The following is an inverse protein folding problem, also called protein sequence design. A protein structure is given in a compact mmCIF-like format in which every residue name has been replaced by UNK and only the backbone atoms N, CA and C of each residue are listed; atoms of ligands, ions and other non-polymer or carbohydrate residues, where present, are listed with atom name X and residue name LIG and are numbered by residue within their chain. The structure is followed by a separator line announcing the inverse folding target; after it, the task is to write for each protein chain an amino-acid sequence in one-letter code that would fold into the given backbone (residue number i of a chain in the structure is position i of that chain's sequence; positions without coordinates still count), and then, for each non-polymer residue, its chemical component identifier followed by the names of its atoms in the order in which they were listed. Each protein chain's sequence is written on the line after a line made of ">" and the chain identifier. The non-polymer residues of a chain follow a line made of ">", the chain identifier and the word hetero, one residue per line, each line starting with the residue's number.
data_IF_164719265632
#
_entry.id   IF_164719265632
#
_cell.length_a   1.000
_cell.length_b   1.000
_cell.length_c   1.000
_cell.angle_alpha   90.00
_cell.angle_beta   90.00
_cell.angle_gamma   90.00
#
_symmetry.space_group_name_H-M   'P 1'
#
loop_
_entity.id
_entity.type
_entity.pdbx_description
1 polymer ?
#
# COMPACT_ATOMS: atom_id res chain seq x y z
N UNK A 1 23.83 -21.77 -30.63
CA UNK A 1 23.99 -20.34 -30.88
C UNK A 1 22.67 -20.15 -32.40
N UNK A 2 21.28 -19.96 -31.23
CA UNK A 2 20.16 -19.81 -32.41
C UNK A 2 19.38 -18.37 -31.93
N UNK A 3 19.75 -17.36 -32.88
CA UNK A 3 18.94 -16.35 -33.26
C UNK A 3 17.61 -16.59 -33.43
N UNK A 4 16.88 -16.51 -32.31
CA UNK A 4 15.37 -16.56 -32.78
C UNK A 4 14.97 -15.37 -32.97
N UNK A 5 14.29 -14.59 -34.18
CA UNK A 5 13.91 -13.53 -34.71
C UNK A 5 12.38 -13.46 -34.11
N UNK A 6 12.34 -13.69 -32.88
CA UNK A 6 10.67 -13.52 -32.60
C UNK A 6 9.85 -12.05 -33.30
N UNK A 7 9.35 -12.69 -34.53
CA UNK A 7 8.13 -11.61 -35.12
C UNK A 7 8.56 -10.65 -36.20
N UNK A 8 7.51 -11.04 -36.53
CA UNK A 8 7.21 -10.44 -37.94
C UNK A 8 6.85 -8.91 -37.96
N UNK A 9 7.74 -8.18 -38.84
CA UNK A 9 7.84 -6.39 -38.38
C UNK A 9 6.47 -6.18 -38.08
N UNK A 10 5.66 -6.45 -38.10
CA UNK A 10 3.75 -6.10 -38.18
C UNK A 10 3.82 -5.65 -36.78
N UNK A 11 4.23 -6.92 -36.01
CA UNK A 11 3.80 -7.23 -34.37
C UNK A 11 4.62 -5.89 -33.81
N UNK A 12 6.01 -5.76 -33.84
CA UNK A 12 6.29 -4.63 -33.26
C UNK A 12 6.09 -2.83 -32.85
N UNK A 13 5.27 -2.79 -34.37
CA UNK A 13 4.89 -1.48 -34.34
C UNK A 13 3.84 -1.24 -33.52
N UNK A 14 3.10 -2.68 -33.20
CA UNK A 14 1.94 -1.97 -32.16
C UNK A 14 1.93 -2.17 -31.09
N UNK A 15 3.53 -2.23 -30.04
CA UNK A 15 3.70 -1.68 -28.93
C UNK A 15 4.76 -0.77 -28.81
N UNK A 16 4.52 0.23 -28.27
CA UNK A 16 5.61 1.41 -27.73
C UNK A 16 6.81 0.99 -27.10
N UNK A 17 8.05 1.76 -27.47
CA UNK A 17 9.08 1.37 -27.05
C UNK A 17 8.73 0.82 -25.66
N UNK A 18 8.67 2.00 -24.35
CA UNK A 18 8.50 1.57 -23.11
C UNK A 18 7.93 0.79 -22.30
N UNK A 19 6.81 0.28 -23.40
CA UNK A 19 6.21 -0.61 -22.91
C UNK A 19 6.53 -1.90 -23.18
N UNK A 20 6.86 -2.13 -24.39
CA UNK A 20 7.61 -3.31 -24.68
C UNK A 20 9.07 -4.04 -23.84
N UNK A 21 9.79 -2.82 -23.08
CA UNK A 21 10.74 -3.20 -22.27
C UNK A 21 10.27 -3.73 -21.14
N UNK A 22 9.39 -2.97 -20.45
CA UNK A 22 8.90 -3.27 -19.37
C UNK A 22 7.96 -5.03 -19.71
N UNK A 23 7.43 -4.88 -20.80
CA UNK A 23 6.91 -6.22 -20.58
C UNK A 23 8.00 -7.86 -21.31
N UNK A 24 9.28 -7.41 -21.65
CA UNK A 24 10.41 -8.33 -21.91
C UNK A 24 10.90 -8.57 -20.27
N UNK A 25 11.36 -7.39 -19.34
CA UNK A 25 11.71 -7.40 -18.24
C UNK A 25 10.71 -8.34 -17.18
N UNK A 26 9.66 -7.65 -17.31
CA UNK A 26 8.44 -8.76 -16.53
C UNK A 26 8.68 -10.64 -16.80
N UNK A 27 9.03 -10.66 -18.50
CA UNK A 27 8.87 -12.13 -18.81
C UNK A 27 10.29 -12.49 -18.14
N UNK A 28 11.38 -11.80 -18.27
CA UNK A 28 12.30 -12.77 -18.13
C UNK A 28 13.29 -12.05 -16.41
N UNK A 29 11.99 -11.37 -15.89
CA UNK A 29 12.22 -11.32 -14.46
C UNK A 29 13.52 -10.74 -13.87
N UNK A 30 13.65 -9.61 -14.72
CA UNK A 30 15.33 -8.77 -14.57
C UNK A 30 14.51 -7.15 -13.99
N UNK A 31 15.52 -6.40 -13.05
CA UNK A 31 15.32 -5.32 -12.45
C UNK A 31 15.66 -4.67 -13.10
N UNK A 32 15.15 -3.13 -13.86
CA UNK A 32 15.87 -2.75 -14.96
C UNK A 32 15.77 -1.35 -13.93
N UNK A 33 16.11 -1.16 -12.47
CA UNK A 33 15.65 0.24 -11.46
C UNK A 33 17.73 0.27 -12.07
N UNK A 34 18.86 0.03 -12.75
CA UNK A 34 19.76 0.65 -13.02
C UNK A 34 20.23 0.89 -14.59
N UNK A 35 19.35 0.67 -15.62
CA UNK A 35 19.88 0.34 -16.84
C UNK A 35 20.72 2.00 -17.38
N UNK A 36 21.00 2.92 -16.32
CA UNK A 36 21.26 4.03 -16.80
C UNK A 36 23.02 4.47 -16.13
N UNK A 37 23.40 2.99 -15.46
CA UNK A 37 24.85 2.55 -15.13
C UNK A 37 25.54 1.66 -15.21
N UNK A 38 25.22 0.67 -16.80
CA UNK A 38 25.54 -0.47 -16.60
C UNK A 38 26.15 -0.29 -18.43
N UNK A 39 27.61 -0.82 -18.42
CA UNK A 39 27.94 -1.11 -19.15
C UNK A 39 27.01 -1.90 -20.59
N UNK A 40 27.21 -1.80 -21.96
CA UNK A 40 26.47 -2.29 -23.05
C UNK A 40 26.92 -3.84 -23.11
N UNK A 41 27.88 -4.49 -22.70
CA UNK A 41 28.52 -5.88 -22.75
C UNK A 41 27.48 -6.24 -21.40
N UNK A 42 27.43 -5.64 -20.10
CA UNK A 42 27.43 -6.45 -19.28
C UNK A 42 25.73 -6.10 -18.90
N UNK A 43 25.03 -5.19 -19.81
CA UNK A 43 23.36 -4.97 -19.84
C UNK A 43 22.84 -6.35 -20.59
N UNK A 44 21.68 -6.51 -20.29
CA UNK A 44 20.84 -7.57 -20.84
C UNK A 44 19.90 -6.90 -21.78
N UNK A 45 20.07 -5.88 -21.54
CA UNK A 45 18.75 -4.74 -22.64
C UNK A 45 19.57 -4.07 -23.45
N UNK A 46 20.12 -4.10 -24.49
CA UNK A 46 20.99 -3.29 -25.20
C UNK A 46 20.18 -2.53 -26.30
N UNK A 47 20.43 -0.94 -26.39
CA UNK A 47 19.99 -0.31 -26.93
C UNK A 47 20.70 0.46 -28.17
N UNK A 48 20.08 0.65 -29.40
CA UNK A 48 21.04 0.83 -30.78
C UNK A 48 20.00 1.57 -31.09
N UNK A 49 20.96 2.75 -32.34
CA UNK A 49 19.65 3.44 -32.73
C UNK A 49 20.08 3.25 -34.29
N UNK A 50 19.08 3.40 -34.97
CA UNK A 50 19.04 3.24 -36.72
C UNK A 50 19.61 4.30 -37.19
N UNK A 51 20.97 4.02 -38.14
CA UNK A 51 21.14 5.08 -38.39
C UNK A 51 20.88 5.52 -40.10
N UNK A 52 19.64 4.10 -40.16
CA UNK A 52 18.93 5.07 -41.63
C UNK A 52 18.27 6.73 -41.54
N UNK A 53 18.52 7.36 -42.57
CA UNK A 53 17.72 8.77 -42.88
C UNK A 53 16.15 8.47 -43.50
N UNK A 54 16.03 7.09 -43.51
CA UNK A 54 13.93 7.28 -43.40
C UNK A 54 13.23 7.63 -42.90
N UNK A 55 12.06 8.20 -43.03
CA UNK A 55 11.27 7.50 -41.98
C UNK A 55 10.71 6.90 -41.61
N UNK A 56 10.58 6.67 -40.12
CA UNK A 56 10.34 5.34 -39.95
C UNK A 56 8.90 5.52 -39.38
N UNK A 57 7.92 4.15 -39.48
CA UNK A 57 7.23 3.82 -39.05
C UNK A 57 6.19 3.72 -37.85
N UNK A 58 6.81 3.28 -36.68
CA UNK A 58 7.37 3.24 -35.48
C UNK A 58 8.24 3.19 -34.61
N UNK A 59 8.54 3.56 -32.93
CA UNK A 59 9.79 3.56 -32.45
C UNK A 59 10.45 2.72 -32.67
N UNK A 60 10.48 1.12 -32.96
CA UNK A 60 11.61 -0.35 -32.86
C UNK A 60 11.23 -0.23 -34.46
N UNK A 61 12.32 -0.54 -34.63
CA UNK A 61 12.68 -0.98 -36.48
C UNK A 61 13.02 -2.49 -36.22
N UNK A 62 13.10 -3.02 -35.15
CA UNK A 62 14.36 -4.47 -35.06
C UNK A 62 14.21 -5.00 -32.90
N UNK A 63 14.08 -5.98 -33.24
CA UNK A 63 13.93 -6.63 -31.29
C UNK A 63 15.13 -7.63 -31.77
N UNK A 64 16.31 -8.17 -31.58
CA UNK A 64 16.90 -9.46 -31.61
C UNK A 64 17.24 -9.89 -29.98
N UNK A 65 16.81 -10.84 -30.00
CA UNK A 65 16.94 -11.60 -28.71
C UNK A 65 18.06 -12.96 -28.58
N UNK A 66 19.02 -12.25 -28.21
CA UNK A 66 20.55 -13.44 -27.91
C UNK A 66 20.23 -13.96 -26.88
N UNK A 67 20.34 -15.35 -26.84
CA UNK A 67 20.75 -15.97 -25.73
C UNK A 67 22.60 -16.91 -25.59
N UNK A 68 23.10 -16.17 -24.75
CA UNK A 68 24.39 -15.99 -24.39
C UNK A 68 24.89 -16.64 -23.26
N UNK A 69 25.65 -17.59 -22.84
CA UNK A 69 26.25 -18.04 -20.91
C UNK A 69 25.00 -17.80 -20.35
N UNK A 70 23.26 -18.38 -20.47
CA UNK A 70 22.45 -18.91 -20.16
C UNK A 70 21.65 -17.95 -19.27
N UNK A 71 22.14 -16.46 -20.09
CA UNK A 71 21.35 -15.40 -19.86
C UNK A 71 20.72 -14.71 -21.29
N UNK A 72 19.70 -14.16 -21.67
CA UNK A 72 19.05 -13.67 -22.71
C UNK A 72 19.27 -12.28 -22.55
N UNK A 73 19.77 -11.92 -23.64
CA UNK A 73 20.31 -10.18 -23.94
C UNK A 73 19.19 -10.15 -25.28
N UNK A 74 18.40 -8.68 -24.88
CA UNK A 74 17.32 -7.74 -25.89
C UNK A 74 18.24 -7.21 -26.24
N UNK A 75 18.41 -6.99 -27.71
CA UNK A 75 18.89 -5.98 -28.32
C UNK A 75 17.40 -5.28 -29.28
N UNK A 76 17.48 -3.83 -29.01
CA UNK A 76 16.38 -3.01 -29.54
C UNK A 76 17.14 -2.25 -30.39
N UNK A 77 16.27 -1.99 -31.53
CA UNK A 77 16.88 -0.98 -32.76
C UNK A 77 15.79 0.01 -32.83
N UNK A 78 16.03 1.40 -32.22
CA UNK A 78 14.92 2.30 -32.09
C UNK A 78 15.32 3.22 -33.20
N UNK A 79 14.31 3.99 -33.41
CA UNK A 79 14.28 4.93 -34.94
C UNK A 79 13.79 6.28 -34.48
N UNK A 80 13.34 6.42 -32.75
CA UNK A 80 12.96 7.71 -32.35
C UNK A 80 14.22 8.45 -31.93
N UNK A 81 15.34 8.27 -31.69
CA UNK A 81 16.04 9.06 -30.11
C UNK A 81 17.44 8.18 -30.49
N UNK A 82 18.55 8.95 -30.52
CA UNK A 82 19.75 8.76 -31.32
C UNK A 82 21.00 10.30 -31.87
N UNK A 83 22.25 9.87 -32.16
CA UNK A 83 23.05 10.34 -32.56
C UNK A 83 22.93 10.62 -34.08
N UNK A 84 22.39 9.72 -34.23
CA UNK A 84 22.71 9.14 -35.61
C UNK A 84 21.12 8.66 -36.29
N UNK A 85 20.91 8.71 -37.23
CA UNK A 85 19.98 8.35 -38.36
C UNK A 85 19.18 9.65 -38.83
N UNK A 86 17.44 9.55 -39.08
CA UNK A 86 16.97 10.78 -39.58
C UNK A 86 16.65 11.66 -38.45
N UNK A 87 16.98 11.50 -37.25
CA UNK A 87 16.78 12.02 -36.01
C UNK A 87 17.78 12.60 -35.55
N UNK A 88 19.43 12.49 -36.05
CA UNK A 88 20.33 12.66 -35.30
C UNK A 88 20.57 13.98 -35.61
N UNK A 89 21.16 14.92 -34.51
CA UNK A 89 21.60 16.08 -34.52
C UNK A 89 22.95 16.30 -35.32
N UNK A 90 23.85 15.35 -35.81
CA UNK A 90 24.95 15.11 -36.63
C UNK A 90 24.69 16.17 -37.76
N UNK A 91 25.83 16.62 -38.45
CA UNK A 91 25.84 17.52 -40.11
C UNK A 91 25.20 16.05 -40.98
N UNK A 92 24.36 16.78 -41.53
CA UNK A 92 24.06 15.92 -42.60
C UNK A 92 24.70 14.86 -43.51
N UNK A 93 26.31 15.40 -43.62
CA UNK A 93 27.31 14.91 -44.64
C UNK A 93 28.04 14.04 -43.90
N UNK A 94 27.83 13.57 -42.53
CA UNK A 94 28.38 12.67 -41.02
C UNK A 94 27.38 11.44 -41.28
N UNK A 95 25.78 12.23 -41.28
CA UNK A 95 25.42 10.89 -41.17
C UNK A 95 24.38 9.98 -42.61
N UNK A 96 24.81 11.09 -43.75
CA UNK A 96 24.79 9.94 -45.02
C UNK A 96 26.51 8.81 -44.64
N UNK A 97 27.49 9.61 -44.12
CA UNK A 97 28.21 8.36 -44.08
C UNK A 97 28.34 7.58 -43.45
N UNK A 98 27.73 7.55 -42.29
CA UNK A 98 27.43 6.88 -41.27
C UNK A 98 26.23 5.59 -42.14
N UNK A 99 24.82 6.23 -43.05
CA UNK A 99 24.36 5.42 -43.43
C UNK A 99 24.67 4.64 -44.64
N UNK A 100 25.82 5.10 -44.86
CA UNK A 100 26.60 4.22 -46.42
C UNK A 100 27.51 3.15 -45.52
N UNK A 101 27.98 3.45 -44.27
CA UNK A 101 28.87 2.65 -43.65
C UNK A 101 27.58 1.44 -43.34
N UNK A 102 27.01 1.42 -42.64
CA UNK A 102 25.76 0.66 -42.45
C UNK A 102 25.01 -0.31 -43.39
N UNK A 103 25.28 0.55 -44.64
CA UNK A 103 24.31 -0.92 -45.80
C UNK A 103 25.75 -1.62 -46.19
N UNK A 104 27.10 -0.92 -46.41
CA UNK A 104 28.16 -1.29 -47.19
C UNK A 104 28.32 -2.93 -45.29
N UNK A 105 27.47 -3.13 -44.39
CA UNK A 105 28.18 -3.84 -43.41
C UNK A 105 29.51 -3.20 -42.21
N UNK A 106 29.59 -1.91 -42.68
CA UNK A 106 31.24 -1.46 -42.12
C UNK A 106 30.13 -0.51 -40.99
N UNK A 107 30.18 -1.31 -39.90
CA UNK A 107 30.03 -0.57 -38.37
C UNK A 107 30.21 -0.05 -37.45
N UNK A 108 31.90 0.62 -38.34
CA UNK A 108 32.76 1.61 -36.83
C UNK A 108 32.22 2.52 -36.33
N UNK A 109 32.06 3.77 -36.96
CA UNK A 109 31.33 4.85 -36.31
C UNK A 109 29.94 4.58 -35.60
N UNK A 110 29.13 3.50 -36.47
CA UNK A 110 27.69 3.49 -36.08
C UNK A 110 28.11 2.72 -34.84
N UNK A 111 28.70 1.88 -34.11
CA UNK A 111 29.01 1.20 -33.24
C UNK A 111 29.45 2.37 -31.66
N UNK A 112 30.53 2.86 -32.36
CA UNK A 112 30.99 3.82 -31.23
C UNK A 112 29.99 4.70 -30.88
N UNK A 113 28.66 5.27 -31.58
CA UNK A 113 27.87 6.11 -31.22
C UNK A 113 27.11 5.39 -30.08
N UNK A 114 26.99 3.92 -30.93
CA UNK A 114 26.02 3.18 -29.93
C UNK A 114 26.00 3.33 -28.52
N UNK A 115 27.68 3.50 -27.93
CA UNK A 115 28.14 3.65 -27.08
C UNK A 115 27.01 4.75 -25.99
N UNK A 116 27.57 5.67 -26.68
CA UNK A 116 26.57 7.03 -26.25
C UNK A 116 25.09 6.90 -26.50
N UNK A 117 24.38 6.18 -27.44
CA UNK A 117 22.63 5.72 -27.90
C UNK A 117 22.37 5.32 -26.28
N UNK A 118 23.00 3.92 -26.02
CA UNK A 118 22.55 2.92 -25.73
C UNK A 118 22.20 3.66 -23.84
N UNK A 119 23.38 4.52 -23.63
CA UNK A 119 23.46 5.52 -22.20
C UNK A 119 22.40 6.39 -22.44
N UNK A 120 21.84 6.97 -23.45
CA UNK A 120 20.76 8.58 -23.75
C UNK A 120 19.10 7.54 -23.84
N UNK A 121 19.26 6.31 -24.34
CA UNK A 121 17.61 5.84 -24.77
C UNK A 121 17.49 4.95 -23.26
N UNK A 122 18.83 4.38 -22.44
CA UNK A 122 18.68 4.04 -21.39
C UNK A 122 17.97 5.23 -19.84
N UNK A 123 18.30 6.45 -20.10
CA UNK A 123 18.17 7.21 -19.19
C UNK A 123 16.87 8.14 -19.86
N UNK A 124 16.83 8.01 -21.00
CA UNK A 124 15.53 8.23 -21.20
C UNK A 124 14.00 7.47 -20.39
N UNK A 125 14.65 6.42 -21.08
CA UNK A 125 13.72 5.27 -20.15
C UNK A 125 13.51 5.04 -18.60
N UNK A 126 14.36 5.63 -17.60
CA UNK A 126 14.38 5.84 -16.65
C UNK A 126 13.61 6.96 -16.48
N UNK A 127 13.63 7.86 -16.92
CA UNK A 127 12.94 9.55 -17.12
C UNK A 127 11.46 9.39 -17.08
N UNK A 128 11.15 8.42 -17.87
CA UNK A 128 9.74 7.81 -18.18
C UNK A 128 9.13 7.10 -17.41
N UNK A 129 10.11 5.95 -16.78
CA UNK A 129 9.47 5.51 -15.67
C UNK A 129 9.39 6.37 -13.83
N UNK A 130 10.09 7.01 -13.89
CA UNK A 130 10.62 8.10 -12.68
C UNK A 130 9.40 8.51 -12.67
N UNK A 131 8.28 8.91 -13.18
CA UNK A 131 7.01 9.40 -13.03
C UNK A 131 5.53 8.33 -13.15
N UNK A 132 6.15 7.15 -13.29
CA UNK A 132 4.74 6.14 -13.45
C UNK A 132 4.89 4.97 -11.80
N UNK A 133 4.31 5.48 -11.05
CA UNK A 133 4.50 5.00 -10.01
C UNK A 133 3.66 3.35 -9.79
N UNK A 134 2.56 3.46 -10.91
CA UNK A 134 2.26 1.95 -11.25
C UNK A 134 3.17 0.83 -11.69
N UNK A 135 3.85 1.57 -12.51
CA UNK A 135 5.10 0.39 -12.88
C UNK A 135 6.41 0.30 -11.86
N UNK A 136 6.08 1.16 -11.31
CA UNK A 136 7.41 0.53 -9.87
C UNK A 136 6.77 0.20 -8.34
N UNK A 137 5.66 0.32 -8.64
CA UNK A 137 5.28 -0.16 -7.16
C UNK A 137 5.38 -1.55 -6.64
N UNK A 138 6.28 -1.90 -5.70
CA UNK A 138 6.99 -2.91 -5.47
C UNK A 138 5.20 -2.96 -4.10
N UNK A 139 5.21 -4.38 -3.71
CA UNK A 139 4.05 -4.92 -2.92
C UNK A 139 4.80 -4.67 -1.30
N UNK A 140 6.05 -4.87 -1.49
CA UNK A 140 6.66 -4.96 -0.22
C UNK A 140 6.82 -3.66 0.20
N UNK A 141 6.86 -2.58 -0.50
CA UNK A 141 6.65 -1.27 -0.78
C UNK A 141 8.45 -0.68 -0.07
N UNK A 142 9.09 -1.47 -1.27
CA UNK A 142 10.75 -1.27 -1.35
C UNK A 142 10.65 -0.13 -2.41
N UNK A 143 9.82 0.18 -3.34
CA UNK A 143 10.31 1.29 -4.12
C UNK A 143 10.19 2.52 -3.26
N UNK A 144 11.26 3.24 -4.08
CA UNK A 144 11.79 4.73 -3.01
C UNK A 144 10.54 5.60 -2.73
N UNK A 145 9.62 5.68 -3.85
CA UNK A 145 8.55 6.18 -3.18
C UNK A 145 7.41 6.18 -2.52
N UNK A 146 7.19 4.36 -2.36
CA UNK A 146 6.70 4.24 -0.82
C UNK A 146 6.95 4.11 -0.18
N UNK A 147 8.79 3.88 0.07
CA UNK A 147 9.47 4.56 1.24
C UNK A 147 9.29 5.62 1.77
N UNK A 148 8.96 6.72 0.79
CA UNK A 148 9.23 8.09 0.96
C UNK A 148 7.64 8.58 1.31
N UNK A 149 6.34 8.21 1.07
CA UNK A 149 5.52 8.12 1.03
C UNK A 149 5.07 7.87 2.46
N UNK A 150 5.60 6.38 3.25
CA UNK A 150 5.45 6.11 4.51
C UNK A 150 6.43 6.89 5.41
N UNK A 151 7.37 7.28 5.22
CA UNK A 151 8.25 8.17 6.01
C UNK A 151 7.44 9.48 6.41
N UNK A 152 6.64 9.84 5.06
CA UNK A 152 5.67 11.20 5.56
C UNK A 152 4.80 10.75 6.58
N UNK A 153 4.64 9.55 6.93
CA UNK A 153 3.54 9.19 8.30
C UNK A 153 4.18 8.66 9.68
N UNK A 154 5.74 9.12 9.30
CA UNK A 154 6.57 8.75 10.83
C UNK A 154 6.99 7.42 10.57
N UNK A 155 6.63 6.33 9.49
CA UNK A 155 6.59 4.83 9.97
C UNK A 155 7.87 4.36 9.04
N UNK A 156 8.91 3.30 9.88
CA UNK A 156 10.09 3.28 9.35
C UNK A 156 9.56 1.90 8.62
N UNK A 157 10.14 1.01 7.53
CA UNK A 157 10.12 -0.30 7.43
C UNK A 157 10.63 -0.97 8.19
N UNK A 158 11.40 -0.98 9.06
CA UNK A 158 11.75 -1.95 10.31
C UNK A 158 10.43 -2.06 10.96
N UNK A 159 9.48 -1.51 10.97
CA UNK A 159 7.92 -0.93 11.84
C UNK A 159 7.43 -2.19 11.20
N UNK A 160 7.20 -1.74 9.75
CA UNK A 160 6.52 -2.66 9.15
C UNK A 160 6.47 -4.27 9.21
N UNK A 161 7.85 -4.83 9.65
CA UNK A 161 8.04 -6.35 9.73
C UNK A 161 7.42 -6.45 10.97
N UNK A 162 7.64 -5.57 11.69
CA UNK A 162 6.86 -6.03 13.36
C UNK A 162 5.69 -5.92 13.47
N UNK A 163 4.74 -4.64 12.77
CA UNK A 163 3.26 -5.15 12.99
C UNK A 163 2.56 -5.89 12.72
N UNK A 164 1.68 -6.43 13.19
CA UNK A 164 0.57 -7.08 12.59
C UNK A 164 -0.31 -6.76 11.86
N UNK A 165 -0.17 -5.07 11.32
CA UNK A 165 -1.21 -4.55 10.40
C UNK A 165 -0.92 -4.73 8.83
N UNK A 166 -2.08 -4.99 8.17
CA UNK A 166 -1.94 -4.67 7.11
C UNK A 166 -1.51 -3.67 6.31
N UNK A 167 -0.43 -3.23 5.75
CA UNK A 167 0.08 -2.18 5.22
C UNK A 167 -0.49 -1.90 3.88
N UNK A 168 -1.04 -2.75 3.07
CA UNK A 168 -1.25 -2.11 1.88
C UNK A 168 -2.59 -1.74 1.95
N UNK A 169 -3.80 -2.28 3.23
CA UNK A 169 -4.80 -1.36 3.27
C UNK A 169 -5.03 -0.04 4.04
N UNK A 170 -3.73 0.03 4.82
CA UNK A 170 -3.37 1.25 5.59
C UNK A 170 -2.91 2.38 4.47
N UNK A 171 -2.06 1.56 3.55
CA UNK A 171 -1.37 3.01 2.31
C UNK A 171 -2.24 3.57 1.56
N UNK A 172 -3.46 2.72 1.17
CA UNK A 172 -5.14 3.44 0.12
C UNK A 172 -5.21 4.73 1.17
N UNK A 173 -5.56 4.64 2.57
CA UNK A 173 -5.64 5.89 3.35
C UNK A 173 -4.56 6.64 3.88
N UNK A 174 -3.27 6.69 2.89
CA UNK A 174 -2.17 7.46 3.82
C UNK A 174 -2.43 9.13 3.95
N UNK A 175 -3.24 9.10 2.89
CA UNK A 175 -3.76 10.87 2.65
C UNK A 175 -4.34 11.09 3.72
N UNK A 176 -5.14 10.67 4.60
CA UNK A 176 -6.17 10.98 5.19
C UNK A 176 -5.76 10.73 6.65
N UNK A 177 -4.28 9.38 6.64
CA UNK A 177 -3.68 9.42 8.39
C UNK A 177 -2.77 10.81 8.52
N UNK A 178 -1.67 11.40 6.82
CA UNK A 178 -1.40 12.34 7.09
C UNK A 178 -1.71 13.46 7.33
N UNK A 179 -2.76 13.71 7.19
CA UNK A 179 -3.67 14.76 7.14
C UNK A 179 -3.82 15.23 9.29
N UNK A 180 -3.74 14.48 9.95
CA UNK A 180 -3.41 14.66 11.41
C UNK A 180 -5.19 15.07 11.97
N UNK A 181 -5.98 14.71 11.28
CA UNK A 181 -7.37 15.17 11.64
C UNK A 181 -7.93 13.37 11.55
N UNK A 182 -8.59 13.42 13.03
CA UNK A 182 -8.81 12.16 13.59
C UNK A 182 -10.34 12.41 14.01
N UNK A 183 -10.93 12.65 13.11
CA UNK A 183 -13.01 12.66 13.00
C UNK A 183 -13.28 11.13 13.27
N UNK A 184 -14.59 11.02 13.84
CA UNK A 184 -15.67 9.83 14.17
C UNK A 184 -15.45 8.89 12.48
N UNK A 185 -15.87 9.85 11.39
CA UNK A 185 -16.03 9.72 10.16
C UNK A 185 -15.03 8.78 9.40
N UNK A 186 -13.48 9.85 9.61
CA UNK A 186 -12.43 9.00 9.07
C UNK A 186 -11.71 7.42 9.55
N UNK A 187 -12.20 7.83 10.82
CA UNK A 187 -11.85 6.37 12.06
C UNK A 187 -12.99 5.16 11.54
N UNK A 188 -14.18 5.32 11.57
CA UNK A 188 -14.99 4.81 10.97
C UNK A 188 -14.49 4.61 9.81
N UNK A 189 -14.23 5.35 8.62
CA UNK A 189 -14.21 4.60 7.51
C UNK A 189 -13.11 3.85 6.78
N UNK A 190 -11.91 4.47 7.83
CA UNK A 190 -10.48 3.15 7.46
C UNK A 190 -10.85 1.34 8.65
N UNK A 191 -11.78 1.76 9.49
CA UNK A 191 -11.57 0.65 9.94
C UNK A 191 -12.51 -0.24 9.14
N UNK A 192 -13.46 0.39 8.60
CA UNK A 192 -14.47 -0.43 7.55
C UNK A 192 -13.94 -1.26 6.05
N UNK A 193 -12.96 0.03 5.73
CA UNK A 193 -12.60 -0.67 4.78
C UNK A 193 -11.07 -1.80 5.09
N UNK A 194 -10.80 -1.43 6.25
CA UNK A 194 -9.74 -2.67 6.67
C UNK A 194 -10.44 -4.04 7.34
N UNK A 195 -11.25 -4.39 7.43
CA UNK A 195 -11.65 -5.28 7.59
C UNK A 195 -12.68 -5.63 7.03
N UNK A 196 -12.55 -4.93 5.86
CA UNK A 196 -13.93 -5.51 4.75
C UNK A 196 -15.17 -5.44 5.68
N UNK A 197 -15.72 -4.38 6.63
CA UNK A 197 -16.73 -4.70 7.13
C UNK A 197 -18.47 -3.91 6.58
N UNK A 198 -19.51 -4.14 7.09
CA UNK A 198 -20.41 -3.84 6.07
C UNK A 198 -20.51 -2.03 7.13
N UNK A 199 -21.06 -2.08 8.71
CA UNK A 199 -21.41 -1.16 9.45
C UNK A 199 -20.36 -0.98 10.77
N UNK A 200 -19.81 0.28 10.66
CA UNK A 200 -19.22 0.76 11.38
C UNK A 200 -19.28 2.23 12.18
N UNK A 201 -19.59 2.24 13.31
CA UNK A 201 -19.73 4.12 13.70
C UNK A 201 -18.98 4.02 14.73
N UNK A 202 -18.72 5.22 15.51
CA UNK A 202 -18.02 6.09 16.21
C UNK A 202 -18.75 6.63 17.08
N UNK A 203 -19.36 6.24 18.40
CA UNK A 203 -19.87 7.38 19.10
C UNK A 203 -19.16 7.99 19.95
N UNK A 204 -18.63 9.65 19.55
CA UNK A 204 -18.13 10.07 20.41
C UNK A 204 -18.80 10.73 22.16
N UNK A 205 -17.86 10.94 22.93
CA UNK A 205 -18.50 11.65 24.39
C UNK A 205 -19.32 10.52 25.27
N UNK A 206 -18.63 9.54 24.87
CA UNK A 206 -19.00 8.13 26.14
C UNK A 206 -18.81 8.26 27.16
N UNK A 207 -20.12 7.80 28.69
CA UNK A 207 -19.84 7.83 29.78
C UNK A 207 -18.58 7.10 30.12
N UNK A 208 -17.49 7.77 31.28
CA UNK A 208 -16.60 6.86 31.63
C UNK A 208 -16.45 7.24 32.82
N UNK A 209 -16.73 6.46 33.82
CA UNK A 209 -15.76 6.60 35.43
C UNK A 209 -15.13 6.69 35.84
N UNK A 210 -14.13 8.05 36.25
CA UNK A 210 -13.07 8.32 36.11
C UNK A 210 -12.72 8.33 38.00
N UNK A 211 -11.66 7.10 38.27
CA UNK A 211 -11.22 7.31 39.33
C UNK A 211 -10.29 8.80 40.08
N UNK A 212 -10.91 9.09 41.30
CA UNK A 212 -9.91 10.12 41.67
C UNK A 212 -8.88 10.03 42.61
N UNK A 213 -7.86 10.15 42.05
CA UNK A 213 -6.58 10.35 42.62
C UNK A 213 -6.60 11.04 44.60
N UNK A 214 -5.65 9.87 45.20
CA UNK A 214 -6.25 10.51 46.66
C UNK A 214 -5.67 11.63 46.91
N UNK A 215 -4.99 12.30 46.40
CA UNK A 215 -4.78 13.84 46.35
C UNK A 215 -5.79 15.05 46.26
N UNK A 216 -6.93 14.29 45.24
CA UNK A 216 -7.96 15.19 44.74
C UNK A 216 -9.06 15.35 45.45
N UNK A 217 -9.02 13.77 46.34
CA UNK A 217 -10.27 13.27 47.35
C UNK A 217 -10.15 14.60 48.69
N UNK A 218 -11.95 14.13 48.97
CA UNK A 218 -12.01 15.37 49.54
C UNK A 218 -11.89 14.81 51.30
N UNK A 219 -11.00 16.20 52.13
CA UNK A 219 -10.80 15.37 53.38
C UNK A 219 -11.04 16.34 54.60
N UNK A 220 -12.07 15.89 55.20
CA UNK A 220 -12.78 16.68 56.11
C UNK A 220 -11.78 17.77 57.26
N UNK A 221 -12.14 18.63 57.04
CA UNK A 221 -10.92 20.28 57.72
C UNK A 221 -9.66 20.06 57.59
N UNK A 222 -9.20 19.46 56.32
CA UNK A 222 -7.86 19.20 55.29
C UNK A 222 -8.20 20.28 54.30
N UNK A 223 -8.67 19.34 53.18
CA UNK A 223 -8.55 19.49 51.82
C UNK A 223 -9.62 19.35 50.60
N UNK A 224 -9.54 20.22 49.54
CA UNK A 224 -10.59 20.48 48.90
C UNK A 224 -12.12 20.35 49.52
N UNK A 225 -12.44 21.09 50.38
CA UNK A 225 -13.40 21.24 51.17
C UNK A 225 -14.49 22.65 50.77
N UNK A 226 -14.37 23.07 49.99
CA UNK A 226 -14.78 24.63 49.52
C UNK A 226 -16.07 24.30 48.99
N UNK A 227 -17.56 24.77 49.61
CA UNK A 227 -18.69 24.18 48.72
C UNK A 227 -18.85 24.85 47.26
N UNK A 228 -18.44 25.38 46.93
CA UNK A 228 -18.81 26.58 45.77
C UNK A 228 -17.62 26.31 44.62
N UNK A 229 -16.89 25.30 44.72
CA UNK A 229 -16.47 24.92 43.75
C UNK A 229 -15.89 23.45 43.37
N UNK A 230 -15.28 23.07 44.59
CA UNK A 230 -14.02 22.14 44.68
C UNK A 230 -14.46 20.69 45.43
N UNK A 231 -15.54 20.54 45.77
CA UNK A 231 -16.25 19.78 46.81
C UNK A 231 -16.40 18.49 45.43
N UNK A 232 -15.96 17.49 45.27
CA UNK A 232 -16.27 16.47 44.47
C UNK A 232 -17.15 15.27 45.54
N UNK A 233 -18.28 14.53 45.64
CA UNK A 233 -18.46 13.87 46.09
C UNK A 233 -18.61 12.24 45.67
N UNK A 234 -17.57 11.17 46.50
CA UNK A 234 -17.43 10.26 46.32
C UNK A 234 -16.14 9.45 46.13
N UNK A 235 -15.74 8.75 45.23
CA UNK A 235 -14.17 8.42 44.87
C UNK A 235 -13.90 8.07 43.47
N UNK A 236 -15.03 8.18 42.76
CA UNK A 236 -15.57 8.11 41.08
C UNK A 236 -16.40 8.92 40.74
N UNK A 237 -15.72 10.05 39.61
CA UNK A 237 -16.55 11.33 39.04
C UNK A 237 -17.30 10.76 37.20
N UNK A 238 -18.05 11.09 37.15
CA UNK A 238 -18.63 10.68 35.46
C UNK A 238 -17.64 11.87 34.76
N UNK A 239 -17.56 11.44 33.30
CA UNK A 239 -16.71 12.31 32.29
C UNK A 239 -17.37 11.29 31.10
N UNK A 240 -17.54 12.74 30.17
CA UNK A 240 -18.43 12.34 28.94
C UNK A 240 -16.76 12.99 27.77
N UNK A 241 -15.95 13.56 28.32
CA UNK A 241 -14.88 13.96 27.13
C UNK A 241 -14.07 13.07 26.80
N UNK A 242 -13.85 12.21 27.59
CA UNK A 242 -12.29 11.79 27.16
C UNK A 242 -12.37 10.27 26.46
N UNK A 243 -13.94 9.96 26.54
CA UNK A 243 -13.91 8.31 26.14
C UNK A 243 -15.09 8.36 24.60
N UNK A 244 -14.63 7.61 23.70
CA UNK A 244 -15.32 7.02 22.24
C UNK A 244 -15.52 5.48 22.66
N UNK A 245 -16.70 5.11 21.79
CA UNK A 245 -16.78 3.73 21.27
C UNK A 245 -17.09 3.43 20.14
N UNK A 246 -16.27 2.46 19.29
CA UNK A 246 -16.16 1.43 18.37
C UNK A 246 -17.36 0.70 18.61
N UNK A 247 -18.78 1.20 17.56
CA UNK A 247 -19.40 0.19 17.54
C UNK A 247 -19.59 -0.48 15.67
N UNK A 248 -19.40 -1.72 15.95
CA UNK A 248 -19.25 -2.75 15.00
C UNK A 248 -20.38 -3.54 14.80
N UNK A 249 -21.55 -3.16 14.07
CA UNK A 249 -22.81 -3.83 13.79
C UNK A 249 -22.84 -4.75 12.60
N UNK A 250 -23.74 -5.16 12.45
CA UNK A 250 -23.93 -6.72 11.35
C UNK A 250 -23.09 -7.83 11.62
N UNK A 251 -22.31 -7.96 12.48
CA UNK A 251 -21.39 -9.05 12.25
C UNK A 251 -22.20 -10.85 12.03
N UNK A 252 -21.63 -11.79 11.03
CA UNK A 252 -21.82 -12.95 11.07
C UNK A 252 -21.12 -13.60 12.18
N UNK A 253 -21.41 -14.59 12.60
CA UNK A 253 -21.34 -15.18 13.83
C UNK A 253 -19.99 -15.62 13.57
N UNK A 254 -19.32 -16.08 12.87
CA UNK A 254 -17.88 -16.24 12.67
C UNK A 254 -16.86 -14.77 13.04
N UNK A 255 -17.36 -14.36 12.23
CA UNK A 255 -16.71 -12.89 12.60
C UNK A 255 -16.81 -12.13 13.97
N UNK A 256 -18.06 -12.01 14.49
CA UNK A 256 -18.21 -11.87 15.52
C UNK A 256 -17.33 -12.86 16.99
N UNK A 257 -17.49 -13.76 16.72
CA UNK A 257 -15.81 -14.56 17.52
C UNK A 257 -14.27 -13.93 17.33
N UNK A 258 -14.27 -13.77 15.83
CA UNK A 258 -13.17 -13.20 15.54
C UNK A 258 -12.73 -11.95 16.12
N UNK A 259 -13.70 -11.08 16.35
CA UNK A 259 -13.27 -9.77 17.34
C UNK A 259 -13.41 -9.90 18.47
N UNK A 260 -13.59 -10.71 19.44
CA UNK A 260 -13.87 -11.53 20.93
C UNK A 260 -12.15 -11.01 21.27
N UNK A 261 -11.85 -10.65 22.86
CA UNK A 261 -10.38 -10.73 22.99
C UNK A 261 -10.04 -11.59 22.90
N UNK A 262 -8.63 -11.53 22.68
CA UNK A 262 -7.72 -12.81 22.31
C UNK A 262 -7.11 -13.34 21.13
N UNK A 263 -8.37 -12.35 20.22
CA UNK A 263 -8.06 -13.17 18.59
C UNK A 263 -7.60 -12.32 18.21
N UNK A 264 -7.00 -13.03 16.45
CA UNK A 264 -6.45 -12.55 15.77
C UNK A 264 -7.19 -10.71 15.22
N UNK A 265 -8.64 -10.95 14.91
CA UNK A 265 -8.51 -9.74 14.36
C UNK A 265 -9.05 -8.68 15.39
N UNK A 266 -9.26 -8.91 16.57
CA UNK A 266 -9.16 -7.84 17.80
C UNK A 266 -7.89 -7.55 18.13
N UNK A 267 -7.00 -8.12 17.71
CA UNK A 267 -5.48 -7.54 18.09
C UNK A 267 -5.11 -6.90 17.17
N UNK A 268 -5.58 -6.75 15.97
CA UNK A 268 -5.18 -6.52 14.82
C UNK A 268 -5.51 -4.89 14.79
N UNK A 269 -7.33 -4.94 15.45
CA UNK A 269 -7.81 -3.35 15.20
C UNK A 269 -7.08 -2.87 16.64
N UNK A 270 -6.93 -3.16 17.75
CA UNK A 270 -6.37 -2.58 19.08
C UNK A 270 -5.06 -2.07 18.37
N UNK A 271 -4.10 -2.58 17.43
CA UNK A 271 -3.21 -2.27 16.96
C UNK A 271 -3.62 -1.02 15.95
N UNK A 272 -4.32 -0.77 15.08
CA UNK A 272 -4.67 -0.30 14.13
C UNK A 272 -5.25 1.05 14.32
N UNK A 273 -6.20 0.78 16.02
CA UNK A 273 -6.50 2.36 16.61
C UNK A 273 -5.66 3.03 17.29
N UNK A 274 -4.96 2.19 18.13
CA UNK A 274 -3.57 2.97 18.38
C UNK A 274 -2.52 3.64 17.84
N UNK A 275 -2.47 3.11 16.63
CA UNK A 275 -1.67 3.54 15.21
C UNK A 275 -2.69 4.74 14.92
N UNK A 276 -4.00 4.71 14.88
CA UNK A 276 -4.78 5.57 14.40
C UNK A 276 -4.65 6.86 15.63
N UNK A 277 -4.63 6.70 16.91
CA UNK A 277 -4.77 7.38 17.65
C UNK A 277 -3.57 8.04 18.05
N UNK A 278 -3.37 9.19 18.10
CA UNK A 278 -2.00 10.17 18.16
C UNK A 278 -1.97 10.02 20.00
N UNK A 279 -3.04 10.72 20.48
CA UNK A 279 -2.77 10.42 21.84
C UNK A 279 -3.86 9.44 22.16
N UNK A 280 -3.81 8.59 23.35
CA UNK A 280 -4.38 7.37 23.87
C UNK A 280 -5.53 7.81 24.83
N UNK A 281 -6.74 7.88 23.64
CA UNK A 281 -7.91 8.32 24.42
C UNK A 281 -8.43 7.15 25.00
N UNK A 282 -8.79 6.08 25.78
CA UNK A 282 -10.00 5.22 26.14
C UNK A 282 -11.00 4.95 25.46
N UNK A 283 -10.83 3.67 24.68
CA UNK A 283 -11.91 3.30 23.81
C UNK A 283 -12.72 2.24 24.71
N UNK A 284 -13.89 2.16 24.33
CA UNK A 284 -14.83 0.67 23.88
C UNK A 284 -15.23 -0.01 23.09
N UNK A 285 -15.27 -1.10 22.46
CA UNK A 285 -15.48 -1.61 21.19
C UNK A 285 -16.97 -2.14 21.73
N UNK A 286 -17.69 -2.24 20.77
CA UNK A 286 -19.27 -2.62 20.98
C UNK A 286 -19.34 -3.32 19.77
N UNK A 287 -19.92 -4.61 19.91
CA UNK A 287 -20.16 -6.03 18.90
C UNK A 287 -21.59 -6.08 18.42
N UNK A 288 -22.30 -5.78 17.32
CA UNK A 288 -23.61 -6.22 17.31
C UNK A 288 -23.91 -7.55 15.94
N UNK A 289 -24.24 -8.35 16.39
CA UNK A 289 -24.70 -9.29 15.69
C UNK A 289 -25.58 -8.97 14.35
N UNK A 290 -26.06 -9.77 13.43
CA UNK A 290 -26.98 -9.70 12.69
C UNK A 290 -28.24 -9.72 13.08
N UNK A 291 -29.52 -9.37 12.67
CA UNK A 291 -30.34 -9.49 13.42
C UNK A 291 -31.00 -10.14 12.85
N UNK A 292 -31.32 -11.71 14.31
CA UNK A 292 -32.17 -12.37 13.33
C UNK A 292 -31.12 -13.79 13.66
N UNK A 293 -29.58 -13.32 14.04
CA UNK A 293 -28.82 -14.79 14.49
C UNK A 293 -29.31 -15.18 15.89
N UNK A 294 -29.73 -16.43 15.58
CA UNK A 294 -29.85 -17.25 16.88
C UNK A 294 -28.56 -18.09 18.25
N UNK A 295 -29.02 -17.68 19.07
CA UNK A 295 -27.67 -18.43 20.18
C UNK A 295 -27.67 -19.60 19.81
N UNK A 296 -26.61 -20.31 19.73
CA UNK A 296 -25.58 -21.71 20.01
C UNK A 296 -25.12 -21.70 21.17
N UNK A 297 -26.04 -21.29 22.18
CA UNK A 297 -25.94 -21.70 23.42
C UNK A 297 -25.97 -23.13 24.12
N UNK A 298 -25.09 -24.00 23.99
CA UNK A 298 -25.56 -25.38 24.82
C UNK A 298 -24.47 -25.70 25.73
N UNK A 299 -25.10 -25.95 26.98
CA UNK A 299 -24.18 -26.74 27.99
C UNK A 299 -23.35 -27.81 27.87
N UNK A 300 -22.24 -27.40 28.31
CA UNK A 300 -21.56 -28.92 28.01
C UNK A 300 -20.38 -28.89 26.91
N UNK A 301 -20.51 -27.95 25.75
CA UNK A 301 -19.77 -28.11 25.30
C UNK A 301 -18.75 -26.72 25.66
N UNK A 302 -17.22 -27.51 24.96
CA UNK A 302 -16.47 -26.29 25.25
C UNK A 302 -16.14 -24.97 24.36
N UNK A 303 -16.84 -25.23 22.93
CA UNK A 303 -16.59 -23.99 22.55
C UNK A 303 -18.15 -23.19 22.50
N UNK A 304 -19.10 -23.41 23.27
CA UNK A 304 -20.59 -23.32 22.83
C UNK A 304 -20.38 -21.78 23.27
N UNK A 305 -19.99 -21.17 24.20
CA UNK A 305 -20.11 -19.59 24.85
C UNK A 305 -19.33 -19.63 25.55
N UNK A 306 -19.21 -17.86 25.77
CA UNK A 306 -18.39 -17.22 26.34
C UNK A 306 -19.22 -16.22 27.40
N UNK A 307 -19.20 -16.65 29.05
CA UNK A 307 -19.94 -15.89 29.71
C UNK A 307 -19.84 -14.61 29.57
N UNK A 308 -20.53 -13.39 29.61
CA UNK A 308 -20.79 -12.56 29.91
C UNK A 308 -20.81 -11.68 27.84
N UNK A 309 -20.01 -12.40 26.82
CA UNK A 309 -19.98 -12.13 25.38
C UNK A 309 -20.43 -12.62 24.43
N UNK A 310 -20.96 -13.91 24.73
CA UNK A 310 -21.88 -14.52 23.60
C UNK A 310 -23.17 -15.59 24.50
N UNK A 311 -23.43 -15.47 25.09
CA UNK A 311 -24.57 -15.94 26.02
C UNK A 311 -25.59 -15.02 26.04
N UNK A 312 -26.17 -15.71 24.79
CA UNK A 312 -27.69 -14.87 24.86
C UNK A 312 -28.59 -16.02 25.68
N UNK A 313 -29.60 -15.47 26.17
CA UNK A 313 -30.78 -16.29 26.77
C UNK A 313 -32.14 -16.24 26.08
N UNK A 314 -32.30 -17.86 25.51
CA UNK A 314 -33.38 -17.31 24.99
C UNK A 314 -34.44 -16.92 25.38
N UNK A 315 -35.04 -15.94 24.92
CA UNK A 315 -36.27 -15.17 25.92
C UNK A 315 -37.51 -15.56 24.82
N UNK A 316 -38.66 -16.51 25.42
CA UNK A 316 -39.87 -16.44 24.45
C UNK A 316 -40.67 -15.76 25.02
N UNK A 317 -40.58 -14.17 24.33
CA UNK A 317 -41.46 -12.86 24.46
C UNK A 317 -41.23 -12.82 23.74
N UNK A 318 -42.73 -11.94 22.72
CA UNK A 318 -42.52 -11.06 21.39
C UNK A 318 -41.78 -10.01 21.21
N UNK A 319 -40.94 -9.52 22.81
CA UNK A 319 -40.49 -8.42 22.68
C UNK A 319 -38.67 -9.27 22.77
N UNK A 320 -38.01 -9.00 20.99
CA UNK A 320 -36.99 -9.32 21.15
C UNK A 320 -36.18 -8.25 21.68
N UNK A 321 -35.78 -7.93 22.86
CA UNK A 321 -34.52 -7.48 23.23
C UNK A 321 -33.41 -8.02 22.44
N UNK A 322 -33.25 -7.67 21.38
CA UNK A 322 -32.12 -7.76 20.86
C UNK A 322 -31.16 -7.88 21.95
N UNK A 323 -29.97 -8.47 22.44
CA UNK A 323 -28.85 -7.96 22.85
C UNK A 323 -27.90 -7.39 21.81
N UNK A 324 -28.22 -6.18 21.18
CA UNK A 324 -28.15 -5.50 20.09
C UNK A 324 -26.58 -5.03 19.89
N UNK A 325 -25.79 -5.36 20.98
CA UNK A 325 -24.88 -5.21 21.17
C UNK A 325 -23.58 -5.75 22.44
N UNK A 326 -22.47 -6.42 22.49
CA UNK A 326 -22.10 -6.93 23.43
C UNK A 326 -20.37 -5.77 23.82
N UNK A 327 -20.61 -5.39 24.65
CA UNK A 327 -19.60 -4.46 25.14
C UNK A 327 -18.32 -5.29 25.42
N UNK A 328 -17.05 -4.44 24.97
CA UNK A 328 -15.38 -4.67 25.46
C UNK A 328 -14.99 -3.70 26.05
N UNK A 329 -15.03 -3.27 27.29
CA UNK A 329 -14.57 -2.48 27.92
C UNK A 329 -13.15 -2.48 27.85
N UNK A 330 -12.30 -1.20 28.23
CA UNK A 330 -10.87 -0.81 28.26
C UNK A 330 -10.36 -1.64 27.28
N UNK A 331 -10.11 -1.12 26.49
CA UNK A 331 -9.12 -0.96 24.78
C UNK A 331 -8.15 -0.26 25.48
N UNK A 332 -7.23 -0.37 26.24
CA UNK A 332 -5.85 -0.15 26.51
C UNK A 332 -4.74 -0.39 25.82
#
# INVERSE_FOLDING_TARGET
>A
MGTKNISSTSDLKKFGFHQLVEAMADLSSVELDNLENILIKESIFQFFSNPNINFPIGDIENLLIIEEDDKRKFQFLVNFLGLQGSSGPLPGSILDEIAKEFYENELTQTRYLDFFNHHLIGIFHQIWRKYKHYIKFKSDFSDDYSRDMLSLIGVSRDFLDISLLNWKKIFYHIGMIHSGVRTPEVIENIIKTYFELDDVHVNEHVRQLVEIENDQKNQLGMRNMALSGDFILGDKIESYSNKFRININNLSPDEFYQFLPNTSKYMHLRELVYFLLKDPLPYDISLGLYPGTQSTFVLGDENSSLLGWTTLMNFSGEETDNLSNVLIEGGI
#
